data_IF_586226162941
#
_entry.id   IF_586226162941
#
_cell.length_a   1.000
_cell.length_b   1.000
_cell.length_c   1.000
_cell.angle_alpha   90.00
_cell.angle_beta   90.00
_cell.angle_gamma   90.00
#
_symmetry.space_group_name_H-M   'P 1'
#
loop_
_entity.id
_entity.type
_entity.pdbx_description
1 polymer ?
#
# COMPACT_ATOMS: atom_id res chain seq x y z
N UNK A 1 2.58 10.50 -4.90
CA UNK A 1 1.00 10.25 -3.68
C UNK A 1 1.07 9.05 -2.94
N UNK A 2 0.13 8.01 -3.24
CA UNK A 2 -0.54 7.18 -2.85
C UNK A 2 0.83 5.46 -2.59
N UNK A 3 1.85 5.71 -3.22
CA UNK A 3 3.00 4.83 -3.64
C UNK A 3 3.62 5.86 -2.49
N UNK A 4 4.18 6.94 -1.80
CA UNK A 4 5.04 7.53 -1.00
C UNK A 4 4.26 7.39 0.57
N UNK A 5 2.80 8.00 0.39
CA UNK A 5 1.97 7.24 1.79
C UNK A 5 2.04 5.90 1.88
N UNK A 6 2.14 4.99 1.36
CA UNK A 6 2.39 3.40 1.68
C UNK A 6 4.02 3.04 2.09
N UNK A 7 4.54 3.79 1.40
CA UNK A 7 6.13 3.71 1.68
C UNK A 7 6.41 4.06 3.69
N UNK A 8 6.03 5.53 3.82
CA UNK A 8 5.65 6.15 4.88
C UNK A 8 5.15 5.41 6.23
N UNK A 9 3.62 4.89 5.84
CA UNK A 9 2.91 3.82 6.79
C UNK A 9 3.40 2.55 7.16
N UNK A 10 4.33 1.65 6.33
CA UNK A 10 4.57 0.38 6.32
C UNK A 10 6.01 0.93 7.42
N UNK A 11 6.68 1.83 6.87
CA UNK A 11 8.01 2.18 7.89
C UNK A 11 7.53 2.17 9.73
N UNK A 12 6.67 3.26 9.39
CA UNK A 12 5.51 3.69 10.67
C UNK A 12 5.16 1.96 11.75
N UNK A 13 4.39 1.25 11.08
CA UNK A 13 3.88 -0.05 11.36
C UNK A 13 4.92 -0.69 11.64
N UNK A 14 6.37 -0.79 11.20
CA UNK A 14 7.57 -1.39 11.21
C UNK A 14 7.52 -1.37 12.95
N UNK A 15 8.18 -0.13 12.86
CA UNK A 15 8.63 0.58 14.00
C UNK A 15 7.51 0.54 15.08
N UNK A 16 6.03 0.55 15.09
CA UNK A 16 5.41 0.08 16.22
C UNK A 16 5.63 -1.41 16.70
N UNK A 17 5.18 -2.10 15.44
CA UNK A 17 5.38 -3.88 15.64
C UNK A 17 7.11 -3.99 16.48
N UNK A 18 7.85 -3.72 15.97
CA UNK A 18 9.19 -3.99 16.79
C UNK A 18 8.50 -3.54 18.41
N UNK A 19 8.18 -2.09 18.49
CA UNK A 19 7.89 -1.79 20.15
C UNK A 19 7.06 -2.26 20.57
N UNK A 20 5.74 -2.81 20.10
CA UNK A 20 4.78 -3.85 20.68
C UNK A 20 5.78 -5.26 21.32
N UNK A 21 6.62 -5.73 20.07
CA UNK A 21 7.35 -7.00 20.32
C UNK A 21 8.50 -6.51 22.13
N UNK A 22 9.16 -5.79 22.13
CA UNK A 22 9.92 -5.09 22.80
C UNK A 22 9.13 -4.89 24.48
N UNK A 23 7.79 -4.13 24.04
CA UNK A 23 7.12 -4.27 25.49
C UNK A 23 6.62 -5.73 26.23
N UNK A 24 6.10 -6.63 25.03
CA UNK A 24 5.97 -8.12 25.46
C UNK A 24 6.94 -8.58 26.43
N UNK A 25 7.86 -8.63 25.55
CA UNK A 25 9.31 -8.94 26.45
C UNK A 25 9.21 -8.47 27.74
N UNK A 26 9.66 -6.88 27.70
CA UNK A 26 9.70 -6.47 29.02
C UNK A 26 8.44 -6.64 30.32
N UNK A 27 7.20 -6.67 29.33
CA UNK A 27 6.05 -6.90 30.60
C UNK A 27 6.47 -8.43 31.07
N UNK A 28 7.12 -9.35 30.66
CA UNK A 28 7.48 -10.61 30.72
C UNK A 28 8.43 -10.99 31.64
N UNK A 29 9.62 -9.94 31.65
CA UNK A 29 10.90 -9.79 32.54
C UNK A 29 10.32 -9.58 34.33
N UNK A 30 9.29 -8.42 33.96
CA UNK A 30 9.00 -7.51 35.45
C UNK A 30 8.03 -8.97 35.57
N UNK A 31 7.03 -10.00 34.92
CA UNK A 31 6.31 -10.79 35.63
C UNK A 31 7.17 -11.77 35.93
N UNK A 32 8.52 -12.43 35.78
CA UNK A 32 9.45 -13.42 36.42
C UNK A 32 9.68 -12.42 37.46
N UNK A 33 10.46 -11.35 37.37
CA UNK A 33 10.95 -11.14 38.42
C UNK A 33 9.99 -10.69 39.68
N UNK A 34 8.67 -10.71 39.77
CA UNK A 34 7.67 -10.90 40.45
C UNK A 34 7.66 -9.33 40.66
N UNK A 35 8.00 -7.99 39.94
CA UNK A 35 7.49 -6.87 39.81
C UNK A 35 6.10 -6.57 39.36
N UNK A 36 4.84 -7.04 39.78
CA UNK A 36 4.04 -6.73 39.20
C UNK A 36 2.73 -5.23 38.93
N UNK A 37 3.95 -4.16 39.53
CA UNK A 37 3.72 -2.87 39.61
C UNK A 37 4.14 -2.02 38.49
N UNK A 38 5.12 -2.72 37.91
CA UNK A 38 5.98 -2.37 36.26
C UNK A 38 5.05 -2.93 35.58
N UNK A 39 5.36 -4.15 35.76
CA UNK A 39 4.52 -5.02 34.79
C UNK A 39 2.72 -4.10 34.48
N UNK A 40 2.22 -4.05 35.21
CA UNK A 40 0.69 -3.55 34.68
C UNK A 40 0.97 -2.15 34.05
N UNK A 41 1.91 -1.41 34.28
CA UNK A 41 2.23 -0.09 33.76
C UNK A 41 2.87 -0.46 31.98
N UNK A 42 3.35 -1.51 31.83
CA UNK A 42 3.89 -1.87 31.16
C UNK A 42 2.83 -2.68 29.87
N UNK A 43 1.96 -3.34 30.51
CA UNK A 43 0.41 -3.88 29.77
C UNK A 43 -0.62 -2.52 29.25
N UNK A 44 -0.80 -1.79 29.97
CA UNK A 44 -1.22 -0.64 29.80
C UNK A 44 -0.33 0.50 28.49
N UNK A 45 1.11 0.50 28.31
CA UNK A 45 1.38 0.79 27.19
C UNK A 45 1.30 -0.22 26.29
N UNK A 46 0.99 -1.12 26.32
CA UNK A 46 1.07 -2.11 25.35
C UNK A 46 -0.52 -2.30 25.07
N UNK A 47 -1.24 -1.89 25.61
CA UNK A 47 -2.28 -2.07 25.15
C UNK A 47 -3.20 -0.44 24.48
N UNK A 48 -2.41 0.45 24.43
CA UNK A 48 -2.39 2.02 23.87
C UNK A 48 -1.75 1.86 22.57
N UNK A 49 -0.43 1.17 22.32
CA UNK A 49 0.10 0.59 21.09
C UNK A 49 -0.71 -0.42 20.33
N UNK A 50 -1.03 -0.77 21.06
CA UNK A 50 -1.99 -2.23 20.11
C UNK A 50 -2.92 -1.65 19.22
N UNK A 51 -3.26 -0.61 20.24
CA UNK A 51 -5.04 0.68 19.48
C UNK A 51 -4.41 1.21 18.48
N UNK A 52 -3.34 1.64 18.68
CA UNK A 52 -2.25 2.81 17.16
C UNK A 52 -2.32 1.53 16.53
N UNK A 53 -1.75 0.41 16.59
CA UNK A 53 -1.19 -0.66 15.52
C UNK A 53 -2.67 -0.68 14.77
N UNK A 54 -3.58 -0.87 15.66
CA UNK A 54 -4.62 -1.32 14.61
C UNK A 54 -5.19 -0.06 13.80
N UNK A 55 -5.08 0.95 14.19
CA UNK A 55 -5.60 1.85 13.65
C UNK A 55 -5.13 2.07 12.54
N UNK A 56 -3.63 1.81 12.51
CA UNK A 56 -2.68 2.17 11.08
C UNK A 56 -2.76 1.37 10.17
N UNK A 57 -3.32 0.11 10.86
CA UNK A 57 -2.91 -1.17 9.98
C UNK A 57 -4.68 -1.07 9.38
N UNK A 58 -5.59 -0.41 9.94
CA UNK A 58 -6.86 -0.25 8.80
C UNK A 58 -6.38 1.13 8.18
N UNK A 59 -5.76 2.47 8.42
CA UNK A 59 -5.14 3.35 7.05
C UNK A 59 -4.35 2.74 6.40
N UNK A 60 -3.46 1.61 5.97
CA UNK A 60 -2.94 0.98 5.61
C UNK A 60 -3.44 0.12 4.38
N UNK A 61 -4.67 -0.98 5.46
CA UNK A 61 -5.95 -1.24 4.31
C UNK A 61 -6.57 -0.51 3.16
N UNK A 62 -6.70 1.02 4.00
CA UNK A 62 -7.79 1.25 3.37
C UNK A 62 -6.51 2.14 1.69
N UNK A 63 -5.60 2.88 1.82
CA UNK A 63 -4.95 3.27 1.05
C UNK A 63 -4.42 2.39 -0.25
N UNK A 64 -4.24 1.04 0.68
CA UNK A 64 -3.83 0.04 -0.72
C UNK A 64 -5.31 -0.50 -1.08
N UNK A 65 -6.58 -0.75 -0.59
CA UNK A 65 -7.48 -0.71 -1.68
C UNK A 65 -7.80 0.57 -2.47
N UNK A 66 -7.08 1.37 -2.32
CA UNK A 66 -7.42 2.67 -3.07
C UNK A 66 -6.16 2.78 -4.24
N UNK A 67 -5.61 2.36 -3.98
CA UNK A 67 -4.57 2.01 -4.83
C UNK A 67 -4.65 0.73 -6.03
N UNK A 68 -5.22 -0.34 -5.42
CA UNK A 68 -5.51 -1.27 -6.28
C UNK A 68 -6.83 -0.48 -7.02
N UNK A 69 -7.95 -0.33 -6.44
CA UNK A 69 -8.66 -0.09 -7.46
C UNK A 69 -8.27 1.19 -8.17
N UNK A 70 -7.40 2.05 -8.22
CA UNK A 70 -6.89 3.08 -9.57
C UNK A 70 -6.14 2.31 -10.68
N UNK A 71 -5.47 0.97 -9.51
CA UNK A 71 -4.75 0.32 -10.61
C UNK A 71 -5.84 -0.20 -11.91
N UNK A 72 -6.99 -1.22 -11.25
CA UNK A 72 -7.88 -1.71 -11.80
C UNK A 72 -8.56 -0.81 -12.99
N UNK A 73 -8.50 0.93 -12.78
CA UNK A 73 -9.22 1.32 -13.42
C UNK A 73 -8.68 1.78 -14.54
N UNK A 74 -7.26 1.58 -14.59
CA UNK A 74 -6.25 2.20 -15.01
C UNK A 74 -6.35 1.01 -16.42
N UNK A 75 -5.78 -0.68 -15.47
CA UNK A 75 -6.04 -1.75 -16.65
C UNK A 75 -7.15 -1.75 -17.40
N UNK A 76 -8.65 -1.50 -16.88
CA UNK A 76 -9.69 -1.77 -17.93
C UNK A 76 -9.56 -0.28 -18.73
N UNK A 77 -8.68 0.67 -18.34
CA UNK A 77 -9.27 1.72 -19.54
C UNK A 77 -7.90 1.08 -21.17
N UNK A 78 -7.03 0.61 -20.69
CA UNK A 78 -6.03 0.12 -21.59
C UNK A 78 -6.78 -1.39 -22.58
N UNK A 79 -7.60 -1.95 -22.04
CA UNK A 79 -8.46 -3.04 -22.31
C UNK A 79 -9.32 -2.20 -23.04
N UNK A 80 -10.36 -1.02 -22.57
CA UNK A 80 -11.25 -0.60 -23.16
C UNK A 80 -10.55 -0.06 -24.47
N UNK A 81 -9.91 0.56 -24.40
CA UNK A 81 -8.78 1.24 -26.19
C UNK A 81 -8.49 -0.26 -26.85
N UNK A 82 -8.41 -1.14 -26.49
CA UNK A 82 -7.22 -1.88 -26.86
C UNK A 82 -8.85 -3.03 -28.01
N UNK A 83 -9.71 -2.71 -26.98
CA UNK A 83 -10.94 -3.39 -27.80
C UNK A 83 -11.47 -2.57 -29.00
N UNK A 84 -11.27 -1.39 -28.83
CA UNK A 84 -11.58 -0.53 -30.16
C UNK A 84 -11.12 -1.69 -31.36
N UNK A 85 -10.13 -1.85 -31.24
CA UNK A 85 -9.55 -2.32 -32.53
C UNK A 85 -9.56 -3.47 -32.38
N UNK A 86 -9.11 -4.34 -33.72
CA UNK A 86 -9.13 -5.73 -33.96
C UNK A 86 -7.26 -6.19 -34.85
N UNK A 87 -7.37 -7.24 -34.32
CA UNK A 87 -5.94 -8.03 -34.42
C UNK A 87 -4.87 -7.49 -34.21
N UNK A 88 -3.26 -7.41 -34.92
CA UNK A 88 -1.84 -6.72 -34.64
C UNK A 88 -1.98 -5.21 -33.73
N UNK A 89 -3.61 -4.57 -34.18
CA UNK A 89 -3.54 -2.88 -33.48
C UNK A 89 -3.88 -3.13 -32.50
N UNK A 90 -4.62 -4.60 -31.78
CA UNK A 90 -4.80 -4.28 -30.69
C UNK A 90 -3.60 -4.66 -29.73
N UNK A 91 -2.73 -5.55 -29.85
CA UNK A 91 -1.97 -6.00 -29.34
C UNK A 91 -0.59 -4.73 -29.47
N UNK A 92 -0.37 -4.19 -30.21
CA UNK A 92 0.19 -2.92 -30.25
C UNK A 92 0.25 -1.85 -29.52
N UNK A 93 -1.18 -1.41 -29.01
CA UNK A 93 -1.77 -0.65 -28.18
C UNK A 93 -1.48 -0.93 -26.83
N UNK A 94 -1.94 -2.63 -26.59
CA UNK A 94 -1.73 -2.33 -25.18
C UNK A 94 0.14 -2.28 -24.86
N UNK A 95 0.48 -2.75 -25.71
CA UNK A 95 1.95 -2.54 -25.63
C UNK A 95 2.76 -0.74 -25.47
N UNK A 96 2.13 -0.22 -26.14
CA UNK A 96 2.66 1.15 -26.32
C UNK A 96 2.01 2.14 -24.91
N UNK A 97 0.55 1.32 -24.63
CA UNK A 97 0.25 2.28 -23.34
C UNK A 97 0.94 1.65 -21.90
N UNK A 98 1.37 0.09 -21.97
CA UNK A 98 2.11 -0.09 -21.17
C UNK A 98 3.76 0.43 -20.20
N UNK A 99 4.51 0.46 -22.07
CA UNK A 99 5.53 1.49 -22.31
C UNK A 99 5.38 2.54 -21.58
N UNK A 100 4.04 3.80 -22.11
CA UNK A 100 3.90 5.25 -21.48
C UNK A 100 3.72 5.07 -20.13
N UNK A 101 3.16 4.15 -19.75
CA UNK A 101 2.59 3.97 -18.14
C UNK A 101 4.36 3.81 -17.24
N UNK A 102 5.34 2.85 -18.15
CA UNK A 102 6.89 2.60 -17.24
C UNK A 102 7.59 3.95 -17.30
N UNK A 103 7.21 4.73 -18.32
CA UNK A 103 8.27 6.21 -18.93
C UNK A 103 7.24 7.45 -18.01
N UNK A 104 6.15 7.13 -16.93
CA UNK A 104 5.49 7.77 -16.88
C UNK A 104 4.80 9.06 -17.52
N UNK A 105 4.79 9.25 -18.51
CA UNK A 105 3.90 9.47 -20.06
C UNK A 105 2.44 9.49 -19.69
N UNK A 106 1.92 10.53 -19.29
CA UNK A 106 0.41 10.43 -19.38
C UNK A 106 -0.18 11.18 -20.66
N UNK A 107 0.20 12.33 -21.30
CA UNK A 107 0.09 12.67 -22.41
C UNK A 107 0.20 11.73 -23.66
N UNK A 108 1.14 11.22 -23.56
CA UNK A 108 1.44 9.98 -24.74
C UNK A 108 0.20 8.78 -24.55
N UNK A 109 0.30 8.65 -23.53
CA UNK A 109 -1.31 7.40 -23.16
C UNK A 109 -2.40 8.04 -23.33
N UNK A 110 -2.77 9.21 -23.18
CA UNK A 110 -3.90 10.17 -23.52
C UNK A 110 -3.99 9.61 -25.96
N UNK A 111 -2.90 10.53 -25.92
CA UNK A 111 -2.69 10.25 -27.60
C UNK A 111 -2.88 8.74 -28.23
N UNK A 112 -2.17 7.76 -27.59
CA UNK A 112 -2.28 6.34 -28.14
C UNK A 112 -3.59 5.65 -28.50
N UNK A 113 -4.72 6.13 -26.84
CA UNK A 113 -5.62 5.66 -26.88
C UNK A 113 -6.78 6.30 -27.94
N UNK A 114 -6.29 7.37 -28.06
CA UNK A 114 -7.34 8.39 -29.31
C UNK A 114 -7.14 8.04 -30.48
N UNK A 115 -5.34 7.90 -30.71
CA UNK A 115 -5.04 8.05 -31.89
C UNK A 115 -4.80 6.93 -32.77
N UNK A 116 -4.48 5.95 -31.45
CA UNK A 116 -3.50 4.59 -31.84
C UNK A 116 -1.95 4.26 -31.83
N UNK A 117 -1.52 5.36 -32.00
CA UNK A 117 -0.16 5.21 -32.25
C UNK A 117 0.81 6.40 -31.67
N UNK A 118 1.86 6.24 -31.07
CA UNK A 118 2.59 7.20 -30.59
C UNK A 118 2.99 8.30 -31.00
#
# INVERSE_FOLDING_TARGET
RHNETRLSLAAESAELSGRVKELVVRAEDCRLLGNFSEMKKKYRQLMDQNHELVIEHMKRYNNQQELLDGLKKVNQMIQKAARLRVGASKMAVISACREAIKKNQLHILVQIIETGKE
#
